data_IF_395941635074
#
_entry.id   IF_395941635074
#
_cell.length_a   1.000
_cell.length_b   1.000
_cell.length_c   1.000
_cell.angle_alpha   90.00
_cell.angle_beta   90.00
_cell.angle_gamma   90.00
#
_symmetry.space_group_name_H-M   'P 1'
#
loop_
_entity.id
_entity.type
_entity.pdbx_description
1 polymer ?
#
# COMPACT_ATOMS: atom_id res chain seq x y z
N UNK A 1 -37.53 -4.10 3.64
CA UNK A 1 -36.96 -3.17 1.97
C UNK A 1 -35.67 -2.40 2.99
N UNK A 2 -34.26 -2.72 2.36
CA UNK A 2 -33.57 -1.71 2.76
C UNK A 2 -33.69 -0.43 2.37
N UNK A 3 -33.84 0.65 3.24
CA UNK A 3 -33.92 1.91 2.35
C UNK A 3 -32.40 2.21 1.00
N UNK A 4 -32.56 1.96 0.24
CA UNK A 4 -31.72 3.06 -1.11
C UNK A 4 -31.16 4.46 -0.73
N UNK A 5 -29.95 3.74 0.11
CA UNK A 5 -29.03 5.41 0.46
C UNK A 5 -28.46 5.69 -1.08
N UNK A 6 -28.91 7.35 -1.05
CA UNK A 6 -27.61 7.52 -2.37
C UNK A 6 -26.16 7.42 -1.80
N UNK A 7 -25.07 7.37 -2.53
CA UNK A 7 -23.85 6.97 -2.14
C UNK A 7 -23.26 8.34 -2.61
N UNK A 8 -22.11 8.75 -2.14
CA UNK A 8 -21.19 10.02 -1.90
C UNK A 8 -20.23 9.67 -3.20
N UNK A 9 -20.46 8.54 -3.90
CA UNK A 9 -19.46 8.15 -4.40
C UNK A 9 -19.48 8.80 -6.16
N UNK A 10 -18.01 9.05 -6.75
CA UNK A 10 -18.32 9.60 -8.29
C UNK A 10 -17.96 8.34 -9.14
N UNK A 11 -18.42 8.08 -10.62
CA UNK A 11 -19.96 8.97 -11.12
C UNK A 11 -21.30 8.79 -10.05
N UNK A 12 -22.24 9.70 -9.79
CA UNK A 12 -23.55 9.28 -8.96
C UNK A 12 -24.21 8.30 -9.52
N UNK A 13 -24.27 7.97 -10.93
CA UNK A 13 -25.54 6.78 -11.55
C UNK A 13 -24.71 5.82 -11.10
N UNK A 14 -23.14 5.42 -10.41
CA UNK A 14 -22.60 3.69 -10.13
C UNK A 14 -23.60 3.20 -8.97
N UNK A 15 -23.95 1.54 -9.96
CA UNK A 15 -25.03 0.73 -8.96
C UNK A 15 -24.29 0.27 -8.20
N UNK A 16 -24.44 0.79 -6.56
CA UNK A 16 -24.10 -0.17 -5.59
C UNK A 16 -24.98 -0.29 -4.69
N UNK A 17 -26.15 -1.65 -4.90
CA UNK A 17 -26.92 -2.04 -4.73
C UNK A 17 -27.14 -2.69 -2.81
N UNK A 18 -27.18 -2.16 -2.18
CA UNK A 18 -27.01 -2.30 -0.64
C UNK A 18 -26.30 -1.89 -0.22
N UNK A 19 -25.72 -0.55 -0.66
CA UNK A 19 -24.77 0.44 -0.30
C UNK A 19 -24.85 1.01 1.41
N UNK A 20 -24.29 0.99 2.10
CA UNK A 20 -24.42 0.87 3.90
C UNK A 20 -23.46 2.38 4.06
N UNK A 21 -23.72 3.20 4.30
CA UNK A 21 -23.36 4.84 4.87
C UNK A 21 -21.46 4.27 5.67
N UNK A 22 -20.65 4.73 5.84
CA UNK A 22 -19.66 4.72 6.74
C UNK A 22 -20.74 5.32 8.31
N UNK A 23 -20.35 4.31 9.44
CA UNK A 23 -20.69 4.24 10.83
C UNK A 23 -19.69 5.17 11.63
N UNK A 24 -18.35 5.06 11.11
CA UNK A 24 -17.32 5.56 11.45
C UNK A 24 -16.86 7.08 10.90
N UNK A 25 -16.57 8.32 11.61
CA UNK A 25 -16.09 9.05 11.59
C UNK A 25 -14.34 9.02 10.61
N UNK A 26 -14.24 10.21 9.71
CA UNK A 26 -13.08 10.27 9.01
C UNK A 26 -12.04 10.23 10.10
N UNK A 27 -11.91 10.75 11.09
CA UNK A 27 -10.84 10.82 12.59
C UNK A 27 -11.02 9.21 12.80
N UNK A 28 -12.43 8.99 13.24
CA UNK A 28 -12.50 7.43 13.86
C UNK A 28 -11.93 6.39 13.24
N UNK A 29 -11.69 6.52 11.50
CA UNK A 29 -10.71 6.10 10.67
C UNK A 29 -9.09 6.15 10.90
N UNK A 30 -9.10 7.61 10.74
CA UNK A 30 -7.72 7.36 10.49
C UNK A 30 -6.65 7.71 11.26
N UNK A 31 -7.26 7.89 12.44
CA UNK A 31 -6.58 7.56 14.09
C UNK A 31 -6.11 6.67 14.18
N UNK A 32 -6.53 5.45 14.24
CA UNK A 32 -6.39 3.72 14.76
C UNK A 32 -5.29 3.69 13.45
N UNK A 33 -5.43 3.81 12.38
CA UNK A 33 -4.56 3.59 11.07
C UNK A 33 -3.30 4.13 11.48
N UNK A 34 -3.12 5.26 11.83
CA UNK A 34 -1.74 5.74 12.63
C UNK A 34 -1.49 5.53 13.36
N UNK A 35 -2.32 5.17 14.33
CA UNK A 35 -1.74 4.63 15.92
C UNK A 35 -1.32 3.26 15.59
N UNK A 36 -2.19 2.29 15.16
CA UNK A 36 -1.33 1.03 14.48
C UNK A 36 -0.22 1.03 13.82
N UNK A 37 0.14 2.22 12.82
CA UNK A 37 1.53 2.21 11.90
C UNK A 37 2.78 2.61 12.84
N UNK A 38 2.40 3.35 13.79
CA UNK A 38 3.25 4.14 14.28
C UNK A 38 4.04 3.34 16.20
N UNK A 39 2.88 2.07 16.00
CA UNK A 39 3.19 0.81 16.51
C UNK A 39 3.77 0.19 16.14
N UNK A 40 3.61 -0.57 15.11
CA UNK A 40 4.65 -1.19 14.09
C UNK A 40 5.56 -0.79 13.85
N UNK A 41 5.69 0.43 13.37
CA UNK A 41 7.29 1.12 13.43
C UNK A 41 7.99 1.13 14.46
N UNK A 42 7.63 1.15 15.65
CA UNK A 42 8.07 1.49 16.65
C UNK A 42 8.63 0.51 17.44
N UNK A 43 8.27 -1.20 16.89
CA UNK A 43 8.12 -2.62 17.14
C UNK A 43 9.40 -2.55 16.47
N UNK A 44 9.13 -2.56 15.78
CA UNK A 44 10.16 -3.18 14.43
C UNK A 44 11.41 -2.07 14.83
N UNK A 45 11.43 -0.83 15.11
CA UNK A 45 12.72 0.10 15.36
C UNK A 45 13.37 -0.30 16.47
N UNK A 46 12.43 -0.85 17.80
CA UNK A 46 13.48 -1.50 19.30
C UNK A 46 13.66 -2.89 18.91
N UNK A 47 13.03 -3.59 17.84
CA UNK A 47 13.76 -5.11 18.14
C UNK A 47 14.82 -4.96 17.22
N UNK A 48 15.23 -4.10 16.10
CA UNK A 48 16.20 -4.02 15.68
C UNK A 48 17.30 -3.13 15.79
N UNK A 49 17.01 -2.55 17.28
CA UNK A 49 18.25 -1.99 18.24
C UNK A 49 18.91 -2.87 18.72
N UNK A 50 18.15 -4.00 18.95
CA UNK A 50 18.63 -4.89 19.87
C UNK A 50 19.91 -5.93 19.23
N UNK A 51 19.62 -5.40 17.66
CA UNK A 51 20.67 -6.80 16.83
C UNK A 51 21.92 -5.50 16.75
N UNK A 52 23.20 -5.43 17.47
CA UNK A 52 23.79 -5.08 17.42
C UNK A 52 24.69 -5.01 15.72
N UNK A 53 24.57 -5.33 14.61
CA UNK A 53 24.96 -5.83 13.34
C UNK A 53 24.24 -4.78 12.41
N UNK A 54 23.68 -4.13 12.69
CA UNK A 54 22.43 -3.56 11.92
C UNK A 54 22.70 -1.75 11.85
N UNK A 55 22.96 -1.51 10.39
CA UNK A 55 22.79 -0.21 10.37
C UNK A 55 21.74 0.66 10.51
N UNK A 56 21.63 1.64 10.76
CA UNK A 56 20.54 2.78 10.71
C UNK A 56 19.25 2.93 9.32
N UNK A 57 20.45 2.89 8.57
CA UNK A 57 19.30 3.15 6.55
C UNK A 57 18.94 1.52 7.09
N UNK A 58 19.10 0.01 7.42
CA UNK A 58 18.83 -1.34 7.34
C UNK A 58 17.34 -1.37 8.39
N UNK A 59 17.53 -0.42 9.94
CA UNK A 59 16.46 -0.63 10.46
C UNK A 59 15.11 0.66 10.06
N UNK A 60 15.53 1.30 9.22
CA UNK A 60 14.86 2.25 8.46
C UNK A 60 13.77 1.54 7.66
N UNK A 61 14.72 0.98 6.86
CA UNK A 61 14.34 -0.06 5.65
C UNK A 61 13.57 -1.44 6.10
N UNK A 62 13.79 -2.03 7.44
CA UNK A 62 13.13 -2.78 8.04
C UNK A 62 11.72 -2.11 8.62
N UNK A 63 11.64 -1.03 9.00
CA UNK A 63 10.86 -0.26 9.67
C UNK A 63 9.31 0.16 8.65
N UNK A 64 9.86 0.23 7.16
CA UNK A 64 9.23 0.38 5.86
C UNK A 64 8.82 -0.43 5.72
N UNK A 65 9.19 -1.82 5.18
CA UNK A 65 9.20 -2.53 4.94
C UNK A 65 8.07 -3.45 5.59
N UNK A 66 8.07 -3.58 7.11
CA UNK A 66 6.83 -3.90 7.67
C UNK A 66 5.79 -3.17 7.79
N UNK A 67 5.80 -2.07 7.31
CA UNK A 67 4.95 -1.20 7.58
C UNK A 67 3.86 -1.59 6.25
N UNK A 68 4.61 -1.65 5.10
CA UNK A 68 4.10 -1.55 3.59
C UNK A 68 3.68 -2.89 3.60
N UNK A 69 4.47 -4.07 3.99
CA UNK A 69 3.64 -5.77 3.93
C UNK A 69 2.60 -6.02 4.77
N UNK A 70 2.47 -5.12 5.92
CA UNK A 70 0.72 -5.37 6.70
C UNK A 70 -0.24 -4.33 6.46
N UNK A 71 0.57 -3.80 5.27
CA UNK A 71 -0.60 -2.83 4.91
C UNK A 71 -1.39 -3.49 3.64
N UNK A 72 -0.72 -3.70 2.78
CA UNK A 72 -0.50 -5.29 1.72
C UNK A 72 -1.88 -5.92 1.71
N UNK A 73 -0.95 -6.58 3.08
CA UNK A 73 -1.51 -7.72 3.27
C UNK A 73 -3.11 -7.74 3.63
N UNK A 74 -3.04 -6.64 4.65
CA UNK A 74 -4.25 -6.57 5.64
C UNK A 74 -5.87 -5.50 4.91
N UNK A 75 -4.87 -3.96 4.92
CA UNK A 75 -5.57 -3.53 4.16
C UNK A 75 -6.20 -4.15 2.50
N UNK A 76 -5.38 -4.11 1.50
CA UNK A 76 -5.45 -4.32 0.93
C UNK A 76 -5.75 -5.27 0.33
N UNK A 77 -5.46 -6.33 1.30
CA UNK A 77 -6.29 -7.98 1.09
C UNK A 77 -7.25 -8.02 1.35
N UNK A 78 -7.86 -7.82 2.62
CA UNK A 78 -9.22 -7.52 3.10
C UNK A 78 -10.29 -6.82 1.53
N UNK A 79 -9.50 -5.48 0.94
CA UNK A 79 -10.43 -5.21 -0.19
C UNK A 79 -10.48 -6.14 -1.03
N UNK A 80 -8.93 -6.71 -1.43
CA UNK A 80 -9.54 -7.87 -3.12
C UNK A 80 -10.29 -9.16 -2.65
N UNK A 81 -9.90 -9.45 -1.25
CA UNK A 81 -10.97 -10.81 -1.18
C UNK A 81 -12.42 -10.07 -0.30
N UNK A 82 -13.03 -9.10 0.19
CA UNK A 82 -14.32 -8.90 0.17
C UNK A 82 -14.90 -7.48 -0.69
N UNK A 83 -15.07 -8.23 -1.61
CA UNK A 83 -15.91 -7.20 -2.69
C UNK A 83 -16.91 -6.48 -2.40
N UNK A 84 -17.76 -7.21 -1.48
CA UNK A 84 -19.39 -6.43 -0.88
C UNK A 84 -18.82 -5.71 0.48
N UNK A 85 -17.76 -4.81 0.62
CA UNK A 85 -17.41 -4.57 1.63
C UNK A 85 -18.67 -3.04 2.06
N UNK A 86 -18.56 -2.10 1.21
CA UNK A 86 -19.32 -1.64 1.04
C UNK A 86 -20.91 -1.83 1.93
N UNK A 87 -21.68 -2.90 1.82
CA UNK A 87 -22.67 -3.37 2.31
C UNK A 87 -22.70 -4.02 3.57
N UNK A 88 -21.73 -4.06 4.05
CA UNK A 88 -21.12 -3.69 5.57
C UNK A 88 -22.24 -3.30 6.29
N UNK A 89 -22.61 -3.97 7.52
CA UNK A 89 -23.59 -3.36 8.55
C UNK A 89 -23.29 -3.17 9.94
N UNK A 90 -21.94 -3.88 10.16
CA UNK A 90 -21.48 -4.25 11.38
C UNK A 90 -20.23 -2.89 12.00
N UNK A 91 -20.38 -2.04 10.72
CA UNK A 91 -19.03 -1.01 11.22
C UNK A 91 -17.65 -1.70 11.28
N UNK A 92 -17.65 -2.47 10.84
CA UNK A 92 -16.04 -3.20 9.94
C UNK A 92 -15.29 -2.52 9.96
N UNK A 93 -14.37 -2.50 10.90
CA UNK A 93 -13.32 -1.26 11.08
C UNK A 93 -12.56 -1.40 8.93
N UNK A 94 -12.69 -2.35 8.86
CA UNK A 94 -11.39 -2.06 7.30
C UNK A 94 -12.76 -2.14 6.51
N UNK A 95 -13.89 -2.18 6.23
CA UNK A 95 -14.92 -1.91 5.63
C UNK A 95 -15.19 -0.49 5.26
N UNK A 96 -15.22 0.01 6.73
CA UNK A 96 -15.09 1.42 7.23
C UNK A 96 -14.01 2.00 6.35
N UNK A 97 -12.62 1.62 6.54
CA UNK A 97 -11.70 2.02 5.47
C UNK A 97 -11.62 2.49 4.47
N UNK A 98 -12.33 1.20 3.89
CA UNK A 98 -12.33 1.11 2.28
C UNK A 98 -14.04 1.89 1.84
N UNK A 99 -14.67 2.31 2.39
CA UNK A 99 -15.67 3.41 2.53
C UNK A 99 -14.94 4.26 2.43
N UNK A 100 -14.30 5.06 3.28
CA UNK A 100 -13.99 6.33 3.17
C UNK A 100 -13.01 6.21 2.41
N UNK A 101 -11.47 5.41 2.21
CA UNK A 101 -11.27 6.12 1.05
C UNK A 101 -11.21 5.82 -0.49
N UNK A 102 -12.73 5.20 -0.69
CA UNK A 102 -13.50 5.18 -1.79
C UNK A 102 -14.03 6.54 -1.76
N UNK A 103 -13.77 7.09 -1.47
CA UNK A 103 -14.49 8.76 -1.46
C UNK A 103 -13.08 9.66 -2.15
N UNK A 104 -12.09 8.85 -1.80
CA UNK A 104 -11.10 9.26 -2.40
C UNK A 104 -10.68 9.11 -4.20
N UNK A 105 -11.29 7.82 -4.25
CA UNK A 105 -11.14 7.03 -5.77
C UNK A 105 -12.39 6.44 -5.29
N UNK A 106 -13.26 6.45 -6.15
CA UNK A 106 -14.35 5.59 -6.56
C UNK A 106 -14.25 4.04 -7.26
N UNK A 107 -13.09 4.11 -8.10
CA UNK A 107 -12.85 3.08 -8.77
C UNK A 107 -12.72 1.96 -7.37
N UNK A 108 -12.50 2.16 -6.54
CA UNK A 108 -12.35 1.26 -4.98
C UNK A 108 -14.12 -0.02 -4.86
N UNK A 109 -14.37 1.33 -4.53
CA UNK A 109 -15.90 0.98 -4.26
C UNK A 109 -16.39 0.15 -5.49
N UNK A 110 -16.62 0.70 -6.71
CA UNK A 110 -16.95 0.59 -8.43
C UNK A 110 -16.55 -0.85 -8.50
N UNK A 111 -15.16 -1.40 -7.79
CA UNK A 111 -14.72 -2.38 -7.70
C UNK A 111 -13.98 -2.79 -9.46
N UNK A 112 -13.24 -1.67 -10.06
CA UNK A 112 -12.92 -1.42 -10.92
C UNK A 112 -11.84 -2.53 -11.17
N UNK A 113 -11.68 -3.43 -12.45
CA UNK A 113 -10.74 -4.30 -12.64
C UNK A 113 -9.21 -3.75 -12.70
N UNK A 114 -9.08 -2.64 -12.88
CA UNK A 114 -7.03 -2.69 -12.51
C UNK A 114 -6.59 -2.59 -11.32
N UNK A 115 -7.66 -2.04 -10.76
CA UNK A 115 -7.78 -1.48 -9.16
C UNK A 115 -8.01 -2.72 -8.47
N UNK A 116 -8.49 -3.40 -8.65
CA UNK A 116 -9.03 -4.70 -7.99
C UNK A 116 -7.64 -6.22 -8.34
N UNK A 117 -7.19 -5.75 -9.65
CA UNK A 117 -6.35 -6.71 -10.10
C UNK A 117 -4.88 -5.62 -9.27
N UNK A 118 -4.71 -4.93 -9.42
CA UNK A 118 -3.18 -3.72 -8.50
C UNK A 118 -3.15 -4.40 -7.38
N UNK A 119 -4.01 -4.31 -6.71
CA UNK A 119 -4.53 -4.27 -4.85
C UNK A 119 -4.39 -6.25 -4.60
N UNK A 120 -5.27 -6.76 -5.64
CA UNK A 120 -4.73 -8.51 -5.42
C UNK A 120 -3.75 -8.84 -5.37
N UNK A 121 -2.38 -8.24 -6.35
CA UNK A 121 -1.26 -8.85 -6.88
C UNK A 121 -0.70 -8.00 -5.39
N UNK A 122 -0.63 -7.25 -5.09
CA UNK A 122 0.01 -6.34 -4.00
C UNK A 122 0.01 -7.57 -2.70
N UNK A 123 -1.42 -7.73 -2.40
CA UNK A 123 -1.76 -8.67 -0.73
C UNK A 123 -0.92 -9.48 -1.21
N UNK A 124 -1.29 -10.23 -2.21
CA UNK A 124 -0.36 -11.85 -2.30
C UNK A 124 0.84 -12.21 -2.47
N UNK A 125 1.78 -11.12 -3.44
CA UNK A 125 2.90 -11.22 -4.03
C UNK A 125 3.44 -9.88 -2.77
N UNK A 126 3.32 -8.62 -3.12
CA UNK A 126 4.04 -7.54 -3.03
C UNK A 126 4.14 -7.34 -1.15
N UNK A 127 3.24 -7.39 -0.37
CA UNK A 127 2.83 -7.76 0.68
C UNK A 127 3.70 -8.76 1.24
N UNK A 128 3.46 -10.37 1.40
CA UNK A 128 4.08 -10.94 1.99
C UNK A 128 5.99 -11.05 1.56
N UNK A 129 6.27 -10.79 0.31
CA UNK A 129 7.80 -10.20 -0.11
C UNK A 129 8.28 -9.36 0.88
N UNK A 130 7.37 -8.17 1.04
CA UNK A 130 8.12 -6.90 2.16
C UNK A 130 8.51 -7.48 3.29
N UNK A 131 7.36 -8.33 3.85
CA UNK A 131 7.62 -9.10 5.21
C UNK A 131 8.47 -9.76 4.87
N UNK A 132 9.10 -10.83 3.71
CA UNK A 132 10.30 -11.22 3.50
C UNK A 132 11.50 -10.84 3.48
N UNK A 133 11.70 -9.14 2.99
CA UNK A 133 12.16 -8.08 3.05
C UNK A 133 12.58 -8.18 4.35
N UNK A 134 12.07 -7.95 5.31
CA UNK A 134 12.42 -7.58 6.86
C UNK A 134 13.17 -8.78 7.60
N UNK A 135 12.78 -9.96 6.71
CA UNK A 135 13.45 -10.98 7.13
C UNK A 135 14.79 -11.30 6.67
N UNK A 136 15.30 -10.49 5.45
CA UNK A 136 16.29 -10.79 4.49
C UNK A 136 16.92 -9.63 4.87
N UNK A 137 16.89 -8.37 5.44
CA UNK A 137 17.52 -7.78 5.79
C UNK A 137 18.29 -8.32 7.12
N UNK A 138 16.98 -8.90 8.39
CA UNK A 138 17.58 -9.17 9.81
C UNK A 138 18.45 -10.61 9.38
N UNK A 139 18.55 -11.43 8.64
CA UNK A 139 19.30 -12.53 8.35
C UNK A 139 20.42 -12.21 7.63
N UNK A 140 20.58 -11.38 6.99
CA UNK A 140 21.64 -10.69 5.97
C UNK A 140 22.12 -11.64 5.01
N UNK A 141 20.53 -11.89 4.33
CA UNK A 141 20.42 -12.74 3.44
C UNK A 141 21.04 -12.40 2.37
N UNK A 142 22.10 -12.89 0.96
CA UNK A 142 22.45 -11.95 0.05
C UNK A 142 21.55 -11.81 -1.21
N UNK A 143 20.24 -11.78 -1.63
CA UNK A 143 19.32 -11.70 -2.23
C UNK A 143 18.61 -10.58 -1.63
N UNK A 144 18.82 -9.76 -0.49
CA UNK A 144 18.53 -9.04 0.30
C UNK A 144 17.84 -7.86 -0.51
N UNK A 145 18.90 -7.29 -1.30
CA UNK A 145 19.09 -6.11 -2.04
C UNK A 145 18.07 -6.40 -3.39
N UNK A 146 17.92 -7.66 -4.21
CA UNK A 146 17.48 -7.90 -4.63
C UNK A 146 16.22 -8.51 -5.08
N UNK A 147 15.82 -8.77 -3.67
CA UNK A 147 14.34 -8.83 -3.43
C UNK A 147 13.87 -7.41 -2.85
N UNK A 148 14.25 -6.46 -2.49
CA UNK A 148 13.87 -4.89 -1.89
C UNK A 148 13.81 -4.21 -3.55
N UNK A 149 14.47 -4.64 -4.80
CA UNK A 149 14.29 -4.00 -5.53
C UNK A 149 13.06 -4.35 -6.03
N UNK A 150 13.19 -5.80 -6.55
CA UNK A 150 11.93 -5.96 -7.22
C UNK A 150 10.35 -5.83 -6.91
N UNK A 151 10.75 -5.87 -5.38
CA UNK A 151 9.14 -5.26 -4.89
C UNK A 151 9.20 -3.73 -5.03
N UNK A 152 10.27 -2.68 -5.04
CA UNK A 152 10.23 -1.28 -5.72
C UNK A 152 9.46 -1.47 -6.97
N UNK A 153 9.78 -2.35 -7.77
CA UNK A 153 9.79 -2.36 -9.20
C UNK A 153 7.89 -2.64 -9.15
N UNK A 154 7.69 -3.67 -8.54
CA UNK A 154 5.96 -3.99 -8.55
C UNK A 154 5.23 -2.40 -8.21
N UNK A 155 5.51 -2.11 -7.20
CA UNK A 155 4.85 -1.02 -6.56
C UNK A 155 4.97 0.28 -7.25
N UNK A 156 6.11 0.14 -8.14
CA UNK A 156 6.42 1.15 -9.05
C UNK A 156 5.40 1.19 -10.78
N UNK A 157 5.34 -0.23 -10.77
CA UNK A 157 4.71 -0.30 -12.06
C UNK A 157 2.70 -0.45 -11.61
N UNK A 158 2.75 -1.20 -10.51
CA UNK A 158 1.29 -0.62 -9.87
C UNK A 158 0.62 0.66 -10.19
N UNK A 159 1.71 1.24 -9.49
CA UNK A 159 1.30 2.89 -9.03
C UNK A 159 0.66 4.04 -10.65
N UNK A 160 2.07 3.24 -11.58
CA UNK A 160 1.89 3.97 -12.62
C UNK A 160 0.60 3.09 -13.26
N UNK A 161 0.05 2.00 -13.18
CA UNK A 161 -1.08 1.94 -13.73
C UNK A 161 -1.92 2.42 -12.80
N UNK A 162 -2.35 2.81 -11.50
CA UNK A 162 -2.87 3.02 -10.94
C UNK A 162 -3.58 4.80 -11.60
N UNK A 163 -2.28 5.45 -11.65
CA UNK A 163 -2.24 6.41 -12.01
C UNK A 163 -2.71 6.66 -13.70
N UNK A 164 -2.56 5.85 -14.09
CA UNK A 164 -2.64 6.08 -15.65
C UNK A 164 -3.96 5.58 -16.09
N UNK A 165 -4.69 4.81 -15.68
CA UNK A 165 -6.07 4.05 -15.57
C UNK A 165 -6.79 5.11 -15.45
N UNK A 166 -6.79 6.06 -14.41
CA UNK A 166 -7.38 6.83 -13.54
C UNK A 166 -7.61 7.78 -15.00
N UNK A 167 -6.24 8.64 -15.31
CA UNK A 167 -6.56 9.60 -16.37
C UNK A 167 -6.73 9.30 -17.76
N UNK A 168 -6.75 7.94 -17.94
CA UNK A 168 -7.55 7.32 -19.16
C UNK A 168 -9.19 7.01 -18.83
N UNK A 169 -9.64 6.79 -17.54
CA UNK A 169 -11.16 6.86 -17.66
C UNK A 169 -11.62 8.32 -17.26
N UNK A 170 -11.11 9.31 -17.51
CA UNK A 170 -11.06 10.92 -17.78
C UNK A 170 -11.09 11.69 -16.07
N UNK A 171 -10.46 10.94 -15.34
CA UNK A 171 -10.32 11.63 -14.07
C UNK A 171 -11.31 12.15 -13.05
N UNK A 172 -12.49 11.25 -13.22
CA UNK A 172 -14.14 11.80 -12.36
C UNK A 172 -14.10 10.16 -11.56
N UNK A 173 -13.61 10.26 -10.65
CA UNK A 173 -13.89 9.42 -9.26
C UNK A 173 -13.98 10.12 -8.06
N UNK A 174 -13.16 11.22 -7.17
CA UNK A 174 -12.85 11.65 -6.46
C UNK A 174 -14.39 12.44 -6.15
N UNK A 175 -14.79 12.40 -4.49
CA UNK A 175 -16.00 13.07 -4.26
C UNK A 175 -15.67 14.81 -4.30
N UNK A 176 -14.53 14.95 -3.84
CA UNK A 176 -13.83 16.09 -3.62
C UNK A 176 -13.15 16.65 -3.88
N UNK A 177 -12.32 17.87 -4.19
CA UNK A 177 -10.95 18.11 -4.33
C UNK A 177 -9.89 18.23 -3.07
N UNK A 178 -10.53 18.08 -1.48
CA UNK A 178 -9.63 17.28 -0.48
C UNK A 178 -9.54 15.70 -0.69
N UNK A 179 -10.75 14.94 -1.05
CA UNK A 179 -10.18 13.90 -1.18
C UNK A 179 -9.07 13.56 -2.32
N UNK A 180 -9.11 13.90 -3.23
CA UNK A 180 -7.91 13.95 -4.49
C UNK A 180 -7.21 14.11 -4.34
N UNK A 181 -6.74 15.49 -3.44
CA UNK A 181 -5.48 15.60 -3.10
C UNK A 181 -4.42 14.95 -2.17
N UNK A 182 -5.54 14.58 -0.93
CA UNK A 182 -5.02 14.14 0.59
C UNK A 182 -4.83 12.83 0.21
N UNK A 183 -6.40 12.14 -0.24
CA UNK A 183 -6.03 10.81 -0.65
C UNK A 183 -5.15 9.68 -1.59
N UNK A 184 -5.61 10.67 -3.60
CA UNK A 184 -5.75 10.27 -4.33
C UNK A 184 -4.05 10.10 -4.47
N UNK A 185 -3.69 11.88 -4.52
CA UNK A 185 -2.39 12.38 -4.56
C UNK A 185 -1.55 11.70 -3.58
N UNK A 186 -1.49 12.64 -2.62
CA UNK A 186 -0.49 12.48 -1.50
C UNK A 186 -0.17 11.24 -0.97
N UNK A 187 -1.23 10.51 -0.67
CA UNK A 187 -1.19 8.98 0.24
C UNK A 187 -0.53 8.07 -1.40
N UNK A 188 -1.06 7.91 -2.39
CA UNK A 188 -0.30 6.90 -3.55
C UNK A 188 1.25 7.79 -3.50
N UNK A 189 1.78 8.97 -3.92
CA UNK A 189 2.86 9.37 -3.85
C UNK A 189 3.74 9.01 -3.21
N UNK A 190 3.66 8.86 -1.97
CA UNK A 190 4.47 7.91 -0.69
C UNK A 190 5.10 6.30 -1.10
N UNK A 191 4.42 6.01 -1.86
CA UNK A 191 4.40 4.62 -2.75
C UNK A 191 5.93 5.34 -3.55
N UNK A 192 5.15 5.90 -4.76
CA UNK A 192 6.12 6.17 -5.58
C UNK A 192 7.54 6.78 -5.26
N UNK A 193 7.48 7.54 -4.44
CA UNK A 193 8.57 8.22 -4.04
C UNK A 193 9.65 7.41 -2.97
N UNK A 194 9.33 6.79 -1.90
CA UNK A 194 9.98 5.56 -1.51
C UNK A 194 10.53 4.22 -2.24
N UNK A 195 9.65 4.03 -3.07
CA UNK A 195 9.99 2.92 -3.67
C UNK A 195 11.16 3.33 -4.52
N UNK A 196 11.44 4.45 -5.06
CA UNK A 196 12.00 4.75 -6.22
C UNK A 196 13.51 4.89 -5.42
N UNK A 197 13.42 5.89 -4.07
CA UNK A 197 14.93 6.08 -3.20
C UNK A 197 15.22 4.29 -3.09
N UNK A 198 14.47 3.43 -2.56
CA UNK A 198 15.20 1.91 -2.42
C UNK A 198 15.45 1.08 -3.60
N UNK A 199 14.89 1.28 -4.95
CA UNK A 199 15.08 0.92 -6.40
C UNK A 199 16.46 1.53 -6.36
N UNK A 200 16.43 2.71 -6.74
CA UNK A 200 17.90 3.04 -6.83
C UNK A 200 18.95 2.87 -5.96
N UNK A 201 18.85 2.68 -4.64
CA UNK A 201 19.55 2.20 -3.68
C UNK A 201 20.01 0.72 -4.02
N UNK A 202 19.39 -0.17 -4.38
CA UNK A 202 19.04 -1.82 -4.18
C UNK A 202 20.05 -2.03 -5.07
N UNK A 203 19.50 -1.11 -6.62
CA UNK A 203 20.66 -1.26 -7.82
C UNK A 203 21.86 -0.67 -7.54
N UNK A 204 22.40 0.42 -7.07
CA UNK A 204 23.96 0.43 -6.55
C UNK A 204 24.16 -0.20 -5.81
N UNK A 205 23.97 -1.17 -4.92
CA UNK A 205 24.18 -2.45 -4.28
C UNK A 205 24.56 -3.76 -5.17
N UNK A 206 23.83 -3.77 -5.60
CA UNK A 206 23.62 -5.00 -6.61
C UNK A 206 24.85 -4.82 -7.70
N UNK A 207 24.65 -3.87 -8.09
CA UNK A 207 26.18 -3.19 -9.07
C UNK A 207 27.32 -3.12 -8.75
N UNK A 208 27.66 -2.79 -7.21
CA UNK A 208 29.05 -2.76 -6.40
C UNK A 208 29.15 -4.43 -6.26
N UNK A 209 28.39 -4.82 -6.09
CA UNK A 209 28.83 -6.28 -5.63
C UNK A 209 29.67 -7.31 -7.08
N UNK A 210 28.79 -6.86 -8.10
CA UNK A 210 29.37 -7.60 -9.36
C UNK A 210 30.42 -6.92 -9.94
N UNK A 211 30.60 -5.60 -9.28
CA UNK A 211 32.01 -5.36 -9.78
C UNK A 211 32.68 -5.89 -9.06
N UNK A 212 33.17 -6.08 -7.68
CA UNK A 212 34.26 -6.37 -6.74
C UNK A 212 34.25 -7.28 -6.92
N UNK A 213 33.38 -8.79 -7.77
CA UNK A 213 33.59 -10.12 -8.04
C UNK A 213 34.18 -10.23 -9.17
N UNK A 214 34.57 -9.24 -10.14
CA UNK A 214 35.42 -9.46 -11.40
C UNK A 214 37.07 -9.77 -10.81
N UNK A 215 37.57 -10.68 -11.20
CA UNK A 215 38.85 -10.96 -11.22
C UNK A 215 40.32 -9.61 -11.60
N UNK A 216 40.95 -9.16 -10.72
CA UNK A 216 41.50 -8.04 -11.03
C UNK A 216 42.41 -8.94 -12.20
N UNK A 217 42.49 -8.24 -13.72
CA UNK A 217 43.28 -8.64 -14.47
C UNK A 217 45.05 -8.33 -14.18
N UNK A 218 45.18 -9.80 -14.11
CA UNK A 218 46.81 -9.60 -13.72
C UNK A 218 47.45 -9.05 -14.95
#
# INVERSE_FOLDING_TARGET
>A
MAADHEHPYVPRDLKLPGYVPCFLSQLEIVAPYLTASVVVVSLVWLLSGRCAKLSMTERLLMCWWAFTGLTHIILEGYFAFSPEFFKDKSSFYLAEVWKEYSKGDSRYVGRDAAIVVVEGITAVLEGPASLLAVFAIASRKSYSDILQFAVCLGQLYGCLVYFFTAFLEGDNFSTTPFYYYAYYIFANNIWVVIATVIAIRSWKNITSAFRDDKPKRS
#
